data_IF_433374489439
#
_entry.id   IF_433374489439
#
_cell.length_a   1.000
_cell.length_b   1.000
_cell.length_c   1.000
_cell.angle_alpha   90.00
_cell.angle_beta   90.00
_cell.angle_gamma   90.00
#
_symmetry.space_group_name_H-M   'P 1'
#
loop_
_entity.id
_entity.type
_entity.pdbx_description
1 polymer ?
#
# COMPACT_ATOMS: atom_id res chain seq x y z
N UNK A 1 -13.77 -0.71 -9.20
CA UNK A 1 -13.79 -0.26 -7.88
C UNK A 1 -12.60 -1.57 -6.97
N UNK A 2 -11.57 -1.75 -6.42
CA UNK A 2 -11.12 -2.73 -5.59
C UNK A 2 -11.03 -2.46 -4.48
N UNK A 3 -11.67 -2.11 -4.01
CA UNK A 3 -12.50 -2.10 -2.25
C UNK A 3 -13.90 -1.35 -2.12
N UNK A 4 -14.86 -2.25 -1.55
CA UNK A 4 -16.17 -1.59 -0.99
C UNK A 4 -15.98 -1.25 0.15
N UNK A 5 -16.49 -0.67 0.54
CA UNK A 5 -17.04 0.03 1.47
C UNK A 5 -18.40 0.20 1.96
N UNK A 6 -18.78 0.15 2.67
CA UNK A 6 -20.39 -0.06 3.32
C UNK A 6 -20.39 0.31 5.06
N UNK A 7 -21.76 0.54 5.14
CA UNK A 7 -21.83 0.81 6.54
C UNK A 7 -22.43 -0.65 7.12
N UNK A 8 -22.32 -0.53 8.62
CA UNK A 8 -22.80 -2.23 8.91
C UNK A 8 -23.77 -1.37 10.24
N UNK A 9 -24.72 -1.85 10.22
CA UNK A 9 -25.88 -1.84 11.48
C UNK A 9 -26.11 -2.41 12.40
N UNK A 10 -26.05 -2.78 13.29
CA UNK A 10 -26.86 -3.98 14.45
C UNK A 10 -27.83 -3.32 14.92
N UNK A 11 -28.59 -4.36 14.89
CA UNK A 11 -29.79 -4.02 15.84
C UNK A 11 -30.39 -5.26 16.75
N UNK A 12 -30.13 -4.60 17.95
CA UNK A 12 -30.41 -5.59 19.14
C UNK A 12 -29.91 -7.16 19.22
N UNK A 13 -28.71 -7.07 18.78
CA UNK A 13 -28.28 -8.63 18.43
C UNK A 13 -27.37 -8.92 20.24
N UNK A 14 -28.08 -9.42 20.28
CA UNK A 14 -27.67 -10.15 21.61
C UNK A 14 -26.27 -11.59 21.68
N UNK A 15 -25.46 -11.30 22.07
CA UNK A 15 -24.11 -12.11 21.93
C UNK A 15 -24.17 -12.87 23.54
N UNK A 16 -23.85 -14.03 23.34
CA UNK A 16 -23.50 -14.91 24.86
C UNK A 16 -21.96 -14.80 25.25
N UNK A 17 -21.71 -14.61 26.57
CA UNK A 17 -20.06 -14.67 26.30
C UNK A 17 -18.99 -15.26 25.87
N UNK A 18 -19.16 -15.87 25.21
CA UNK A 18 -18.09 -16.68 24.59
C UNK A 18 -18.32 -15.89 23.51
N UNK A 19 -18.71 -15.01 22.76
CA UNK A 19 -18.65 -13.97 21.71
C UNK A 19 -17.06 -12.85 22.07
N UNK A 20 -17.11 -12.86 24.13
CA UNK A 20 -16.44 -12.09 24.07
C UNK A 20 -14.79 -12.66 23.35
N UNK A 21 -14.10 -11.66 23.08
CA UNK A 21 -12.61 -11.77 22.14
C UNK A 21 -11.97 -12.06 23.89
N UNK A 22 -10.99 -12.90 23.90
CA UNK A 22 -10.11 -13.65 25.03
C UNK A 22 -10.71 -13.79 26.47
N UNK A 23 -12.46 -14.34 26.70
CA UNK A 23 -12.84 -14.04 27.33
C UNK A 23 -13.04 -13.30 28.49
N UNK A 24 -12.50 -11.76 28.37
CA UNK A 24 -12.86 -10.64 28.95
C UNK A 24 -12.59 -9.69 28.41
N UNK A 25 -13.94 -8.17 29.20
CA UNK A 25 -13.28 -6.72 28.49
C UNK A 25 -12.47 -6.37 28.39
N UNK A 26 -11.42 -6.87 29.11
CA UNK A 26 -9.93 -5.88 28.81
C UNK A 26 -9.62 -6.02 27.97
N UNK A 27 -8.97 -7.85 27.70
CA UNK A 27 -8.47 -8.85 25.96
C UNK A 27 -8.87 -7.50 24.87
N UNK A 28 -10.17 -7.53 24.64
CA UNK A 28 -10.59 -7.51 22.89
C UNK A 28 -9.63 -6.45 22.66
N UNK A 29 -9.74 -4.97 23.17
CA UNK A 29 -8.79 -4.01 22.46
C UNK A 29 -7.46 -4.23 22.17
N UNK A 30 -6.68 -4.76 23.05
CA UNK A 30 -5.37 -5.33 23.09
C UNK A 30 -4.94 -6.53 21.45
N UNK A 31 -6.45 -7.01 21.78
CA UNK A 31 -6.40 -8.08 20.38
C UNK A 31 -6.62 -7.36 19.37
N UNK A 32 -7.41 -6.28 19.47
CA UNK A 32 -7.44 -5.73 18.25
C UNK A 32 -6.63 -4.74 17.68
N UNK A 33 -5.50 -4.20 18.59
CA UNK A 33 -4.79 -3.48 18.24
C UNK A 33 -3.60 -4.56 18.06
N UNK A 34 -3.48 -5.51 18.46
CA UNK A 34 -2.31 -6.34 17.65
C UNK A 34 -2.45 -6.81 16.20
N UNK A 35 -3.56 -7.04 15.83
CA UNK A 35 -4.26 -7.04 14.90
C UNK A 35 -4.13 -6.27 13.57
N UNK A 36 -4.32 -4.80 13.83
CA UNK A 36 -4.09 -3.45 13.46
C UNK A 36 -2.64 -3.93 13.40
N UNK A 37 -1.41 -4.09 14.30
CA UNK A 37 -0.24 -3.97 13.83
C UNK A 37 0.20 -4.30 12.85
N UNK A 38 -0.50 -6.30 13.08
CA UNK A 38 0.03 -7.24 11.40
C UNK A 38 -0.48 -6.80 10.46
N UNK A 39 -1.71 -5.87 10.29
CA UNK A 39 -2.79 -5.64 9.64
C UNK A 39 -1.81 -4.52 8.41
N UNK A 40 -1.11 -3.97 9.08
CA UNK A 40 0.02 -2.61 8.58
C UNK A 40 0.95 -3.74 7.14
N UNK A 41 1.10 -4.76 7.82
CA UNK A 41 2.52 -5.60 6.93
C UNK A 41 1.82 -5.82 5.80
N UNK A 42 0.51 -6.41 5.72
CA UNK A 42 -0.44 -6.94 5.11
C UNK A 42 -0.69 -5.91 3.90
N UNK A 43 -0.61 -4.75 4.57
CA UNK A 43 -1.09 -3.83 3.61
C UNK A 43 0.40 -2.49 2.88
N UNK A 44 1.40 -2.94 3.11
CA UNK A 44 2.61 -2.63 3.37
C UNK A 44 2.84 -3.80 1.68
N UNK A 45 2.65 -4.82 1.85
CA UNK A 45 2.83 -5.99 0.94
C UNK A 45 1.64 -5.72 -0.42
N UNK A 46 0.38 -5.30 -0.04
CA UNK A 46 -0.73 -5.05 -0.77
C UNK A 46 0.15 -3.92 -2.01
N UNK A 47 0.41 -2.86 -1.08
CA UNK A 47 0.96 -1.50 -1.76
C UNK A 47 2.50 -1.67 -2.83
N UNK A 48 3.04 -2.83 -2.47
CA UNK A 48 4.21 -3.34 -2.81
C UNK A 48 3.53 -3.77 -4.09
N UNK A 49 2.49 -5.20 -4.30
CA UNK A 49 2.33 -5.88 -5.04
C UNK A 49 1.59 -4.76 -6.31
N UNK A 50 0.62 -3.91 -5.70
CA UNK A 50 0.20 -2.77 -7.00
C UNK A 50 0.99 -1.88 -7.26
N UNK A 51 1.85 -1.77 -6.77
CA UNK A 51 3.19 -0.51 -7.09
C UNK A 51 4.03 -1.12 -8.51
N UNK A 52 4.32 -2.86 -8.15
CA UNK A 52 5.07 -3.65 -9.41
C UNK A 52 4.32 -3.73 -10.24
N UNK A 53 2.89 -3.99 -10.42
CA UNK A 53 1.60 -4.05 -11.25
C UNK A 53 1.48 -2.38 -12.10
N UNK A 54 1.91 -1.69 -11.12
CA UNK A 54 1.96 -0.06 -12.23
C UNK A 54 3.04 -0.26 -12.86
N UNK A 55 3.97 -0.72 -12.19
CA UNK A 55 5.08 -0.27 -13.34
C UNK A 55 5.68 -1.85 -14.07
N UNK A 56 5.20 -2.65 -14.53
CA UNK A 56 4.84 -3.74 -15.62
C UNK A 56 3.81 -2.78 -16.51
N UNK A 57 2.96 -2.05 -16.21
CA UNK A 57 2.14 -1.92 -17.14
C UNK A 57 2.77 -0.64 -17.76
N UNK A 58 3.57 0.53 -17.28
CA UNK A 58 4.44 1.19 -17.68
C UNK A 58 5.74 0.65 -18.57
N UNK A 59 6.75 -0.26 -18.19
CA UNK A 59 7.17 -0.79 -18.98
C UNK A 59 6.86 -1.28 -20.29
N UNK A 60 5.51 -2.07 -20.06
CA UNK A 60 4.66 -2.27 -21.56
C UNK A 60 4.19 -1.14 -22.40
N UNK A 61 4.30 -0.37 -21.58
CA UNK A 61 3.61 1.06 -22.47
C UNK A 61 4.70 1.74 -23.11
N UNK A 62 5.95 1.63 -22.52
CA UNK A 62 7.16 2.17 -22.68
C UNK A 62 7.67 2.03 -24.02
N UNK A 63 7.70 0.26 -24.18
CA UNK A 63 8.20 -0.78 -25.10
C UNK A 63 7.40 -0.26 -26.25
N UNK A 64 5.86 0.01 -26.10
CA UNK A 64 5.01 -0.73 -27.07
C UNK A 64 4.17 0.65 -27.77
N UNK A 65 4.59 1.63 -27.00
CA UNK A 65 3.81 3.06 -27.83
C UNK A 65 4.68 4.17 -28.60
N UNK A 66 4.64 5.10 -29.22
CA UNK A 66 5.19 5.53 -29.93
C UNK A 66 4.89 6.94 -29.83
N UNK A 67 5.28 8.03 -29.90
CA UNK A 67 5.48 9.31 -30.20
C UNK A 67 6.07 9.90 -31.08
N UNK A 68 6.47 10.68 -31.86
CA UNK A 68 7.23 11.81 -33.16
C UNK A 68 7.93 10.48 -33.55
N UNK A 69 7.78 9.32 -33.86
CA UNK A 69 8.45 8.59 -34.61
C UNK A 69 9.42 7.36 -33.84
N UNK A 70 9.25 7.78 -32.60
CA UNK A 70 10.59 6.83 -31.67
C UNK A 70 9.76 6.13 -30.05
N UNK A 71 10.12 4.63 -29.96
CA UNK A 71 9.12 4.41 -28.47
C UNK A 71 9.44 5.34 -27.30
N UNK A 72 7.87 4.98 -26.67
CA UNK A 72 8.06 6.06 -25.77
C UNK A 72 9.51 5.90 -24.28
N UNK A 73 9.82 4.92 -24.56
CA UNK A 73 10.91 4.20 -23.88
C UNK A 73 12.61 4.81 -24.42
N UNK A 74 12.34 5.41 -25.58
CA UNK A 74 13.79 6.07 -25.68
C UNK A 74 14.15 7.62 -25.12
N UNK A 75 12.48 7.85 -24.64
CA UNK A 75 13.00 9.00 -23.99
C UNK A 75 13.81 9.18 -22.84
N UNK A 76 14.73 10.23 -22.35
CA UNK A 76 15.51 9.83 -20.80
C UNK A 76 14.77 10.12 -20.06
N UNK A 77 13.89 11.15 -19.76
CA UNK A 77 12.69 11.61 -19.00
C UNK A 77 11.75 9.94 -18.19
N UNK A 78 11.19 9.61 -19.25
CA UNK A 78 10.27 8.33 -19.19
C UNK A 78 11.23 7.40 -18.64
N UNK A 79 12.97 6.94 -19.09
CA UNK A 79 13.70 6.06 -18.51
C UNK A 79 13.86 6.06 -16.69
N UNK A 80 14.03 8.32 -16.80
CA UNK A 80 14.09 8.05 -15.07
C UNK A 80 12.66 8.22 -13.99
N UNK A 81 11.54 8.10 -15.08
CA UNK A 81 10.30 8.08 -14.16
C UNK A 81 10.54 6.22 -13.91
N UNK A 82 10.77 5.67 -14.74
CA UNK A 82 10.93 4.04 -14.96
C UNK A 82 11.85 3.62 -14.04
N UNK A 83 13.20 4.27 -13.61
CA UNK A 83 14.06 3.69 -12.55
C UNK A 83 13.91 4.51 -11.34
N UNK A 84 13.16 5.34 -11.18
CA UNK A 84 12.47 5.48 -10.08
C UNK A 84 11.30 4.49 -9.05
N UNK A 85 10.24 4.51 -10.29
CA UNK A 85 9.04 3.49 -9.82
C UNK A 85 10.23 1.90 -9.28
N UNK A 86 11.14 1.24 -9.97
CA UNK A 86 11.81 0.25 -9.82
C UNK A 86 12.27 0.59 -8.22
N UNK A 87 13.16 1.48 -8.13
CA UNK A 87 14.26 1.81 -7.16
C UNK A 87 13.34 1.61 -6.09
N UNK A 88 11.89 2.46 -5.92
CA UNK A 88 10.67 1.91 -4.88
C UNK A 88 10.16 0.64 -5.03
N UNK A 89 9.87 -0.09 -5.74
CA UNK A 89 9.27 -1.44 -6.12
C UNK A 89 10.03 -2.08 -5.06
N UNK A 90 11.16 -2.17 -5.48
CA UNK A 90 12.68 -3.07 -4.55
C UNK A 90 12.67 -2.28 -3.32
N UNK A 91 13.39 -1.10 -3.02
CA UNK A 91 13.05 -0.80 -1.49
C UNK A 91 11.90 -1.03 -0.51
N UNK A 92 10.66 -1.13 -1.27
CA UNK A 92 9.26 -1.17 -0.59
C UNK A 92 9.19 -3.26 -0.32
N UNK A 93 9.69 -3.82 -1.40
CA UNK A 93 9.81 -5.46 -0.85
C UNK A 93 10.67 -5.67 -0.29
N UNK A 94 12.10 -5.37 -0.21
CA UNK A 94 13.22 -5.62 0.99
C UNK A 94 12.56 -5.02 2.24
N UNK A 95 11.95 -3.46 2.79
CA UNK A 95 11.61 -3.44 3.96
C UNK A 95 10.23 -4.45 4.38
N UNK A 96 9.60 -4.37 3.69
CA UNK A 96 8.20 -5.85 3.87
C UNK A 96 8.70 -6.82 4.47
N UNK A 97 10.03 -7.78 3.70
CA UNK A 97 10.24 -9.36 3.81
C UNK A 97 10.94 -8.55 5.04
N UNK A 98 12.13 -7.63 5.67
CA UNK A 98 12.83 -7.50 6.94
C UNK A 98 11.88 -7.41 7.94
N UNK A 99 10.42 -6.46 7.68
CA UNK A 99 9.97 -6.55 8.65
C UNK A 99 8.74 -7.84 9.09
N UNK A 100 8.31 -8.69 7.96
CA UNK A 100 7.68 -9.80 8.20
C UNK A 100 8.66 -10.55 8.84
N UNK A 101 9.78 -11.09 9.20
CA UNK A 101 10.92 -11.96 9.34
C UNK A 101 11.16 -10.88 10.87
N UNK A 102 11.30 -9.88 11.07
CA UNK A 102 11.06 -9.10 12.39
C UNK A 102 9.67 -9.71 13.32
N UNK A 103 8.61 -9.56 13.00
CA UNK A 103 7.35 -9.76 13.74
C UNK A 103 7.58 -11.31 13.85
N UNK A 104 7.92 -12.24 12.65
CA UNK A 104 7.51 -13.50 13.22
C UNK A 104 8.86 -14.18 14.51
N UNK A 105 10.00 -13.46 14.54
CA UNK A 105 10.69 -13.72 15.88
C UNK A 105 10.19 -12.77 16.41
N UNK A 106 9.55 -12.11 16.53
CA UNK A 106 9.22 -11.65 17.75
C UNK A 106 9.70 -10.27 18.10
N UNK A 107 10.74 -9.72 16.99
CA UNK A 107 11.97 -8.61 17.59
C UNK A 107 11.84 -7.19 17.54
N UNK A 108 10.61 -6.82 16.22
CA UNK A 108 9.81 -5.82 16.29
C UNK A 108 8.28 -6.02 15.72
N UNK A 109 7.36 -5.92 16.54
CA UNK A 109 6.09 -5.85 16.63
C UNK A 109 4.91 -4.74 16.49
N UNK A 110 5.79 -3.38 16.82
CA UNK A 110 5.56 -2.23 17.00
C UNK A 110 5.35 -0.90 15.83
N UNK A 111 7.09 -0.77 15.73
CA UNK A 111 7.64 0.41 15.07
C UNK A 111 7.90 0.24 13.54
N UNK A 112 8.27 -1.18 13.09
CA UNK A 112 8.36 -1.83 11.75
C UNK A 112 7.54 -1.48 11.06
N UNK A 113 5.88 -2.23 11.37
CA UNK A 113 4.88 -2.72 10.40
C UNK A 113 4.36 -1.24 10.42
N UNK A 114 4.85 -0.09 11.21
CA UNK A 114 4.19 1.33 10.96
C UNK A 114 5.19 1.96 10.02
N UNK A 115 6.47 1.66 10.03
CA UNK A 115 7.31 2.06 8.64
C UNK A 115 7.21 1.66 7.79
N UNK A 116 7.18 0.15 8.05
CA UNK A 116 6.92 -0.84 6.03
C UNK A 116 5.28 -0.65 5.73
N UNK A 117 4.00 0.31 6.67
CA UNK A 117 2.95 0.59 6.20
C UNK A 117 3.36 1.75 5.73
N UNK A 118 3.83 3.13 6.09
CA UNK A 118 3.77 4.15 5.99
C UNK A 118 4.80 4.49 4.75
N UNK A 119 5.49 3.80 4.09
CA UNK A 119 6.78 4.39 3.59
C UNK A 119 6.36 3.47 2.27
N UNK A 120 5.70 2.00 2.24
CA UNK A 120 5.18 1.43 1.38
C UNK A 120 3.85 2.18 0.17
N UNK A 121 2.79 2.38 1.03
CA UNK A 121 1.93 3.18 0.58
C UNK A 121 2.38 4.49 0.16
N UNK A 122 2.91 5.65 0.31
CA UNK A 122 3.60 6.70 -0.04
C UNK A 122 4.61 5.99 -1.11
N UNK A 123 4.91 5.24 -1.21
CA UNK A 123 5.88 4.85 -2.43
C UNK A 123 5.03 4.47 -3.83
N UNK A 124 4.07 3.52 -3.36
CA UNK A 124 3.21 3.32 -4.25
C UNK A 124 2.19 4.16 -4.69
N UNK A 125 1.88 5.09 -4.20
CA UNK A 125 1.06 6.43 -4.73
C UNK A 125 2.05 7.18 -5.87
N UNK A 126 3.32 6.83 -5.31
CA UNK A 126 4.52 7.85 -6.13
C UNK A 126 4.64 6.93 -7.77
N UNK A 127 4.75 5.46 -7.59
CA UNK A 127 4.57 4.74 -8.49
C UNK A 127 3.51 5.13 -9.86
N UNK A 128 2.11 4.93 -8.93
CA UNK A 128 1.28 5.08 -9.18
C UNK A 128 0.98 6.38 -9.90
N UNK A 129 1.37 7.24 -9.77
CA UNK A 129 1.54 8.51 -10.23
C UNK A 129 2.62 8.86 -11.75
N UNK A 130 3.43 7.95 -11.31
CA UNK A 130 4.32 7.86 -12.81
C UNK A 130 4.31 7.36 -13.74
N UNK A 131 3.10 6.03 -13.26
CA UNK A 131 2.42 5.04 -14.19
C UNK A 131 1.33 6.13 -15.22
N UNK A 132 0.25 7.01 -14.81
CA UNK A 132 -0.45 7.56 -15.40
C UNK A 132 0.06 8.32 -16.00
N UNK A 133 1.32 9.20 -16.04
CA UNK A 133 2.54 10.32 -16.30
C UNK A 133 3.19 9.60 -17.59
N UNK A 134 3.33 8.13 -17.20
CA UNK A 134 4.08 7.69 -18.29
C UNK A 134 3.29 7.47 -19.68
N UNK A 135 2.07 6.58 -19.12
CA UNK A 135 0.90 6.86 -20.22
C UNK A 135 0.02 7.76 -20.62
N UNK A 136 0.61 9.28 -20.08
CA UNK A 136 -0.05 10.11 -20.54
C UNK A 136 -2.07 10.38 -20.25
N UNK A 137 -2.54 11.20 -21.87
CA UNK A 137 -4.40 10.94 -21.77
C UNK A 137 -4.49 9.91 -21.79
N UNK A 138 -3.67 8.68 -22.32
CA UNK A 138 -4.62 7.02 -21.92
C UNK A 138 -4.43 6.66 -20.81
N UNK A 139 -3.24 7.16 -20.15
CA UNK A 139 -3.48 6.48 -18.48
C UNK A 139 -4.45 7.14 -17.48
N UNK A 140 -5.16 8.57 -18.41
CA UNK A 140 -6.23 8.74 -17.51
C UNK A 140 -7.44 8.16 -18.08
N UNK A 141 -7.79 7.26 -19.08
CA UNK A 141 -8.95 7.08 -19.60
C UNK A 141 -9.29 5.73 -18.80
N UNK A 142 -10.59 6.26 -18.35
CA UNK A 142 -11.12 4.30 -17.77
C UNK A 142 -11.69 3.22 -18.52
N UNK A 143 -11.13 2.55 -17.80
CA UNK A 143 -11.10 1.32 -18.67
C UNK A 143 -9.39 0.77 -18.59
N UNK A 144 -8.44 1.43 -18.70
CA UNK A 144 -6.94 1.40 -18.60
C UNK A 144 -6.71 0.84 -17.39
N UNK A 145 -5.46 -0.01 -17.27
CA UNK A 145 -5.01 -0.86 -15.95
C UNK A 145 -4.44 0.55 -14.78
N UNK A 146 -3.81 1.54 -15.17
CA UNK A 146 -3.10 2.63 -14.32
C UNK A 146 -3.97 3.36 -13.57
N UNK A 147 -4.81 3.91 -14.58
CA UNK A 147 -6.13 4.55 -14.27
C UNK A 147 -6.33 4.03 -12.99
N UNK A 148 -7.23 2.81 -12.97
CA UNK A 148 -7.52 1.96 -11.88
C UNK A 148 -6.92 1.93 -10.96
N UNK A 149 -5.43 1.18 -10.68
CA UNK A 149 -4.42 1.01 -9.69
C UNK A 149 -4.20 2.93 -8.88
N UNK A 150 -4.42 4.02 -10.23
CA UNK A 150 -4.21 4.92 -9.05
C UNK A 150 -5.32 5.61 -8.01
N UNK A 151 -6.43 5.28 -8.51
CA UNK A 151 -7.36 5.16 -7.70
C UNK A 151 -7.46 4.37 -6.46
N UNK A 152 -7.47 2.67 -6.84
CA UNK A 152 -7.61 1.95 -5.76
C UNK A 152 -6.01 2.30 -4.69
N UNK A 153 -5.11 2.26 -5.15
CA UNK A 153 -3.57 2.86 -4.46
C UNK A 153 -4.01 3.52 -3.28
N UNK A 154 -4.94 4.91 -3.78
CA UNK A 154 -5.62 5.75 -2.92
C UNK A 154 -5.87 5.81 -1.29
N UNK A 155 -6.10 4.51 -1.41
CA UNK A 155 -7.39 4.12 -0.18
C UNK A 155 -6.04 3.57 0.50
N UNK A 156 -5.02 3.04 0.50
CA UNK A 156 -3.84 2.46 1.28
C UNK A 156 -3.52 3.41 2.50
N UNK A 157 -3.64 4.84 1.65
CA UNK A 157 -2.79 6.03 2.80
C UNK A 157 -3.83 6.56 4.11
N UNK A 158 -5.31 5.98 3.56
CA UNK A 158 -5.78 5.80 4.61
C UNK A 158 -6.45 4.74 5.76
N UNK A 159 -6.53 3.84 5.15
CA UNK A 159 -7.05 2.86 6.08
C UNK A 159 -5.98 1.85 7.01
N UNK A 160 -6.26 1.09 7.61
CA UNK A 160 -4.94 0.87 9.19
C UNK A 160 -4.76 1.57 9.66
N UNK A 161 -4.84 2.88 10.06
CA UNK A 161 -4.20 3.77 10.76
C UNK A 161 -3.66 4.66 9.13
N UNK A 162 -4.29 5.94 9.13
CA UNK A 162 -3.71 6.93 7.78
C UNK A 162 -1.84 7.53 8.67
N UNK A 163 -1.16 7.91 7.16
CA UNK A 163 0.06 8.31 7.13
C UNK A 163 0.53 9.21 8.35
N UNK A 164 -0.45 10.08 8.72
CA UNK A 164 -0.48 10.78 9.82
C UNK A 164 -0.08 9.72 11.67
N UNK A 165 -1.36 9.09 11.29
CA UNK A 165 -0.60 7.85 12.77
C UNK A 165 0.26 7.43 12.34
N UNK A 166 0.58 6.60 11.59
CA UNK A 166 2.07 5.95 11.46
C UNK A 166 2.98 7.31 11.87
N UNK A 167 2.93 8.09 11.43
CA UNK A 167 4.15 8.79 11.61
C UNK A 167 3.98 9.49 12.83
N UNK A 168 3.21 9.63 13.77
CA UNK A 168 2.94 9.33 15.68
C UNK A 168 3.34 8.35 16.22
N UNK A 169 2.92 6.99 15.62
CA UNK A 169 3.51 5.65 16.70
C UNK A 169 5.18 5.82 16.12
N UNK A 170 5.54 5.68 14.91
CA UNK A 170 6.83 5.72 14.91
C UNK A 170 7.51 6.87 15.36
N UNK A 171 7.19 8.10 16.03
CA UNK A 171 7.78 9.06 16.53
C UNK A 171 8.05 9.12 17.68
N UNK A 172 6.61 8.91 18.51
CA UNK A 172 6.50 8.20 20.11
C UNK A 172 7.04 6.95 20.28
N UNK A 173 7.38 6.33 19.00
CA UNK A 173 8.43 5.02 19.70
C UNK A 173 9.97 5.23 19.78
N UNK A 174 9.92 6.71 19.11
CA UNK A 174 11.34 6.72 19.60
C UNK A 174 12.00 7.61 20.38
N UNK A 175 10.92 8.38 21.33
CA UNK A 175 11.01 8.91 22.46
C UNK A 175 10.62 8.00 23.64
#
# INVERSE_FOLDING_TARGET
>A
EGAWTSDVYFTDVRLGPEALIGGSEDIGYRAALTSLARGRIHIAALAVGSAQRALDESVDFAVTATQGGSAVGDFQLVQAMLADQQTGVLAGRALVRDTARKWLVGEDRRIGPSVAKLFCTEMAGKVADLAVQIHGGTGYMRGVAVERIYRDIRLLRLYEGTSEIQRLIIGGGLI
#
